data_IF_599943482058
#
_entry.id   IF_599943482058
#
_cell.length_a   1.000
_cell.length_b   1.000
_cell.length_c   1.000
_cell.angle_alpha   90.00
_cell.angle_beta   90.00
_cell.angle_gamma   90.00
#
_symmetry.space_group_name_H-M   'P 1'
#
loop_
_entity.id
_entity.type
_entity.pdbx_description
1 polymer ?
#
# COMPACT_ATOMS: atom_id res chain seq x y z
N UNK A 1 25.00 -5.09 -13.55
CA UNK A 1 25.27 -3.40 -13.09
C UNK A 1 25.12 -3.23 -12.42
N UNK A 2 26.21 -1.82 -11.87
CA UNK A 2 26.40 -1.86 -10.37
C UNK A 2 25.13 -0.73 -10.01
N UNK A 3 24.49 -1.40 -8.47
CA UNK A 3 23.42 -0.48 -7.84
C UNK A 3 24.01 1.17 -7.89
N UNK A 4 23.13 1.96 -7.82
CA UNK A 4 23.05 3.77 -8.03
C UNK A 4 23.23 3.81 -6.55
N UNK A 5 24.37 4.86 -6.24
CA UNK A 5 24.24 6.05 -4.76
C UNK A 5 22.86 6.25 -4.77
N UNK A 6 21.97 5.76 -3.66
CA UNK A 6 20.89 5.92 -3.43
C UNK A 6 20.75 7.28 -1.78
N UNK A 7 20.12 8.29 -2.30
CA UNK A 7 20.32 9.82 -1.40
C UNK A 7 19.82 9.49 0.02
N UNK A 8 18.88 8.43 0.33
CA UNK A 8 18.49 7.93 1.26
C UNK A 8 19.81 7.13 2.35
N UNK A 9 20.55 6.84 1.69
CA UNK A 9 21.99 6.17 2.39
C UNK A 9 22.71 6.97 2.28
N UNK A 10 23.01 8.12 1.91
CA UNK A 10 24.07 9.33 2.20
C UNK A 10 23.97 10.00 4.01
N UNK A 11 24.64 10.03 4.44
CA UNK A 11 24.92 10.28 5.59
C UNK A 11 25.13 12.27 5.80
N UNK A 12 24.49 13.04 6.55
CA UNK A 12 23.87 14.12 6.61
C UNK A 12 25.49 15.18 6.26
N UNK A 13 26.52 14.71 6.09
CA UNK A 13 27.68 15.60 6.07
C UNK A 13 28.32 15.65 4.09
N UNK A 14 27.40 14.22 3.65
CA UNK A 14 27.23 14.61 2.71
C UNK A 14 26.38 14.80 1.35
N UNK A 15 25.15 15.05 2.07
CA UNK A 15 23.93 15.33 1.79
C UNK A 15 24.14 17.20 1.39
N UNK A 16 24.95 17.29 2.75
CA UNK A 16 25.04 18.80 2.84
C UNK A 16 25.62 19.24 1.86
N UNK A 17 26.66 18.44 1.41
CA UNK A 17 27.76 18.93 0.16
C UNK A 17 27.40 18.54 -1.23
N UNK A 18 26.35 18.29 -1.28
CA UNK A 18 25.79 17.85 -3.05
C UNK A 18 25.40 19.40 -3.85
N UNK A 19 25.77 19.32 -4.67
CA UNK A 19 25.38 20.27 -5.77
C UNK A 19 23.56 20.25 -6.49
N UNK A 20 23.54 21.23 -6.20
CA UNK A 20 21.69 21.26 -7.20
C UNK A 20 22.03 19.54 -8.22
N UNK A 21 23.54 19.68 -9.23
CA UNK A 21 23.64 18.79 -9.96
C UNK A 21 23.86 17.21 -9.74
N UNK A 22 24.02 17.46 -8.61
CA UNK A 22 24.46 16.22 -7.92
C UNK A 22 23.14 15.35 -7.49
N UNK A 23 22.76 15.89 -6.80
CA UNK A 23 21.16 15.48 -6.59
C UNK A 23 20.20 15.54 -7.81
N UNK A 24 20.14 16.38 -8.28
CA UNK A 24 19.31 15.69 -9.96
C UNK A 24 20.00 14.82 -10.32
N UNK A 25 21.19 14.44 -10.50
CA UNK A 25 22.10 13.24 -11.49
C UNK A 25 21.29 11.73 -10.67
N UNK A 26 22.25 12.42 -9.11
CA UNK A 26 21.54 10.87 -8.75
C UNK A 26 19.85 10.37 -8.24
N UNK A 27 19.51 11.81 -8.54
CA UNK A 27 17.70 11.28 -7.81
C UNK A 27 17.58 10.94 -9.67
N UNK A 28 17.83 11.37 -10.63
CA UNK A 28 17.29 10.33 -12.09
C UNK A 28 18.05 9.11 -12.51
N UNK A 29 19.08 8.78 -11.32
CA UNK A 29 19.85 7.50 -11.56
C UNK A 29 18.72 6.34 -10.33
N UNK A 30 18.34 7.07 -9.38
CA UNK A 30 17.84 6.49 -8.52
C UNK A 30 16.48 5.88 -9.06
N UNK A 31 15.40 6.84 -9.88
CA UNK A 31 14.41 6.96 -10.37
C UNK A 31 14.35 5.69 -11.82
N UNK A 32 15.60 5.78 -12.61
CA UNK A 32 15.81 4.78 -13.28
C UNK A 32 15.49 3.86 -12.99
N UNK A 33 16.62 3.17 -11.85
CA UNK A 33 16.68 1.80 -10.83
C UNK A 33 15.49 1.39 -10.86
N UNK A 34 14.45 2.39 -10.11
CA UNK A 34 13.34 1.74 -9.35
C UNK A 34 12.15 1.72 -10.28
N UNK A 35 12.38 2.93 -11.48
CA UNK A 35 11.84 2.25 -12.63
C UNK A 35 11.43 0.70 -13.50
N UNK A 36 12.60 0.47 -13.07
CA UNK A 36 13.51 -0.94 -14.31
C UNK A 36 13.39 -1.93 -13.08
N UNK A 37 13.30 -1.76 -12.05
CA UNK A 37 13.40 -3.21 -10.70
C UNK A 37 12.54 -3.89 -11.04
N UNK A 38 12.37 -5.45 -10.82
CA UNK A 38 11.31 -5.65 -11.21
C UNK A 38 10.09 -5.83 -9.69
N UNK A 39 9.09 -5.59 -9.91
CA UNK A 39 8.11 -5.59 -8.76
C UNK A 39 6.86 -5.50 -8.96
N UNK A 40 5.79 -6.03 -8.06
CA UNK A 40 4.58 -6.07 -7.51
C UNK A 40 3.87 -5.02 -7.25
N UNK A 41 2.92 -4.13 -7.53
CA UNK A 41 2.18 -3.02 -7.25
C UNK A 41 0.92 -3.57 -6.52
N UNK A 42 0.83 -3.36 -5.26
CA UNK A 42 -1.20 -3.48 -4.66
C UNK A 42 -0.94 -2.52 -4.36
N UNK A 43 -2.24 -2.03 -4.53
CA UNK A 43 -3.28 -0.65 -4.41
C UNK A 43 -3.71 -0.87 -2.44
N UNK A 44 -4.07 -0.13 -2.25
CA UNK A 44 -4.22 0.80 -1.35
C UNK A 44 -6.02 0.37 -1.34
N UNK A 45 -6.78 -0.17 -0.51
CA UNK A 45 -8.10 -0.08 -0.34
C UNK A 45 -8.57 1.37 0.64
N UNK A 46 -9.65 1.66 -0.42
CA UNK A 46 -10.19 2.80 0.39
C UNK A 46 -11.53 2.49 0.80
N UNK A 47 -12.00 3.58 1.41
CA UNK A 47 -13.74 3.89 1.72
C UNK A 47 -14.78 3.59 -0.03
N UNK A 48 -15.52 2.32 -0.28
CA UNK A 48 -16.53 2.58 -1.52
C UNK A 48 -15.45 1.72 -2.29
N UNK A 49 -14.49 0.71 -1.80
CA UNK A 49 -13.68 -0.22 -2.86
C UNK A 49 -15.01 -1.17 -2.85
N UNK A 50 -14.97 -1.74 -4.32
CA UNK A 50 -15.59 -3.10 -4.16
C UNK A 50 -14.82 -4.44 -4.05
N UNK A 51 -15.86 -5.19 -3.51
CA UNK A 51 -15.42 -6.66 -3.54
C UNK A 51 -16.18 -7.73 -4.65
N UNK A 52 -15.62 -8.77 -4.82
CA UNK A 52 -16.09 -9.72 -5.53
C UNK A 52 -17.37 -9.97 -5.55
N UNK A 53 -18.27 -10.04 -4.77
CA UNK A 53 -19.54 -10.14 -4.07
C UNK A 53 -20.48 -9.16 -4.17
N UNK A 54 -19.64 -8.28 -4.91
CA UNK A 54 -20.40 -6.46 -5.06
C UNK A 54 -20.26 -5.93 -3.74
N UNK A 55 -19.98 -6.12 -2.40
CA UNK A 55 -19.57 -5.98 -1.46
C UNK A 55 -19.05 -4.17 -1.34
N UNK A 56 -19.84 -3.62 -0.59
CA UNK A 56 -18.38 -1.82 -0.18
C UNK A 56 -17.37 -1.84 0.53
N UNK A 57 -17.03 -1.31 0.71
CA UNK A 57 -15.86 -1.20 1.84
C UNK A 57 -16.10 0.16 2.76
N UNK A 58 -16.86 0.05 3.93
CA UNK A 58 -17.20 1.09 5.07
C UNK A 58 -16.20 1.26 6.08
N UNK A 59 -15.16 1.94 5.33
CA UNK A 59 -14.32 2.29 6.66
C UNK A 59 -15.12 3.12 7.94
N UNK A 60 -14.61 2.32 9.05
CA UNK A 60 -14.87 3.27 10.60
C UNK A 60 -14.17 4.63 10.97
N UNK A 61 -13.46 4.73 10.55
CA UNK A 61 -11.92 5.75 11.15
C UNK A 61 -12.39 7.04 9.59
N UNK A 62 -12.18 7.87 10.11
CA UNK A 62 -11.96 9.67 8.80
C UNK A 62 -10.45 10.13 9.19
N UNK A 63 -9.97 9.79 10.22
CA UNK A 63 -9.01 10.68 10.89
C UNK A 63 -7.87 10.50 9.66
N UNK A 64 -7.68 9.42 8.91
CA UNK A 64 -6.42 9.24 7.22
C UNK A 64 -6.93 9.28 6.82
N UNK A 65 -6.98 10.19 6.20
CA UNK A 65 -7.49 10.84 4.12
C UNK A 65 -6.38 11.13 3.44
N UNK A 66 -6.31 10.29 2.35
CA UNK A 66 -5.51 10.73 1.08
C UNK A 66 -6.40 11.10 -0.33
N UNK A 67 -5.85 12.34 -0.65
CA UNK A 67 -7.21 12.96 -1.54
C UNK A 67 -8.63 12.98 -1.60
N UNK A 68 -8.57 13.07 0.21
CA UNK A 68 -10.36 13.12 0.43
C UNK A 68 -10.66 11.43 0.92
N UNK A 69 -10.08 10.48 0.55
CA UNK A 69 -10.40 9.21 0.57
C UNK A 69 -9.88 8.66 2.48
N UNK A 70 -10.91 8.41 2.45
CA UNK A 70 -10.11 7.19 4.27
C UNK A 70 -9.81 6.08 3.65
N UNK A 71 -8.61 5.42 4.22
CA UNK A 71 -7.98 4.49 3.86
C UNK A 71 -8.93 3.71 4.55
N UNK A 72 -9.05 2.23 4.18
CA UNK A 72 -9.15 1.12 4.85
C UNK A 72 -8.45 0.33 5.62
N UNK A 73 -8.66 -0.72 6.80
CA UNK A 73 -7.78 -1.42 7.26
C UNK A 73 -8.96 -2.41 7.57
N UNK A 74 -7.46 -3.56 8.37
CA UNK A 74 -7.75 -4.78 8.40
C UNK A 74 -9.08 -4.84 10.28
N UNK A 75 -9.87 -5.26 10.18
CA UNK A 75 -11.15 -4.86 10.87
C UNK A 75 -12.20 -3.67 10.63
N UNK A 76 -12.47 -2.78 9.67
CA UNK A 76 -13.40 -2.38 8.72
C UNK A 76 -14.10 -3.40 8.10
N UNK A 77 -15.51 -2.99 8.21
CA UNK A 77 -16.44 -3.67 7.92
C UNK A 77 -16.70 -3.09 5.79
N UNK A 78 -17.32 -4.29 5.49
CA UNK A 78 -18.38 -3.94 4.38
C UNK A 78 -19.48 -4.62 4.14
N UNK A 79 -20.15 -4.06 3.39
CA UNK A 79 -21.74 -3.82 3.37
C UNK A 79 -21.82 -4.41 2.31
N UNK A 80 -22.60 -5.50 1.79
CA UNK A 80 -23.88 -5.89 1.26
C UNK A 80 -25.15 -5.05 0.63
N UNK A 81 -26.12 -5.28 -0.12
CA UNK A 81 -26.78 -4.92 -1.14
C UNK A 81 -28.15 -5.54 0.19
N UNK A 82 -28.04 -6.96 0.65
CA UNK A 82 -29.00 -7.63 1.53
C UNK A 82 -28.48 -6.94 3.22
N UNK A 83 -28.11 -6.02 3.32
CA UNK A 83 -27.85 -5.56 4.39
C UNK A 83 -26.70 -6.19 5.33
N UNK A 84 -26.22 -7.33 4.53
CA UNK A 84 -25.05 -8.12 5.87
C UNK A 84 -24.21 -7.29 5.52
N UNK A 85 -22.93 -7.93 6.68
CA UNK A 85 -21.84 -7.12 6.55
C UNK A 85 -20.61 -8.27 7.53
N UNK A 86 -19.28 -7.71 6.68
CA UNK A 86 -18.10 -8.79 6.64
C UNK A 86 -17.21 -8.25 7.15
N UNK A 87 -16.18 -8.43 7.85
CA UNK A 87 -15.04 -7.66 8.27
C UNK A 87 -13.89 -8.10 7.07
N UNK A 88 -13.20 -7.24 7.00
CA UNK A 88 -11.83 -6.94 6.26
C UNK A 88 -10.79 -8.17 7.31
N UNK A 89 -10.19 -9.34 6.92
CA UNK A 89 -9.39 -10.33 8.03
C UNK A 89 -7.44 -10.13 7.57
N UNK A 90 -7.35 -9.50 6.50
CA UNK A 90 -6.13 -9.72 6.01
C UNK A 90 -5.79 -8.01 5.05
N UNK A 91 -4.52 -7.85 4.84
CA UNK A 91 -3.86 -6.08 4.24
C UNK A 91 -2.50 -6.56 4.22
N UNK A 92 -1.96 -5.14 4.20
CA UNK A 92 -0.58 -5.04 4.41
C UNK A 92 0.15 -5.59 4.73
N UNK A 93 -0.03 -6.32 6.08
CA UNK A 93 0.63 -7.18 7.17
C UNK A 93 1.82 -6.12 8.03
N UNK A 94 2.96 -6.22 8.04
CA UNK A 94 3.80 -5.12 8.80
C UNK A 94 4.46 -3.90 7.76
N UNK A 95 3.78 -4.10 6.24
CA UNK A 95 4.17 -3.21 5.32
C UNK A 95 3.74 -1.91 5.68
N UNK A 96 2.66 -1.76 6.38
CA UNK A 96 2.17 -0.48 6.20
C UNK A 96 0.43 -0.32 7.34
N UNK A 97 0.94 0.10 8.52
CA UNK A 97 0.67 0.16 9.70
C UNK A 97 -0.50 1.66 9.76
N UNK A 98 -1.52 1.59 10.23
CA UNK A 98 -2.21 3.15 10.29
C UNK A 98 -2.70 3.16 11.06
N UNK A 99 -3.40 3.53 12.55
CA UNK A 99 -4.01 3.64 14.07
C UNK A 99 -3.73 2.54 14.69
N UNK A 100 -2.64 1.93 14.35
CA UNK A 100 -2.58 0.46 15.06
C UNK A 100 -2.90 -1.04 14.35
N UNK A 101 -3.56 -0.81 13.16
CA UNK A 101 -4.14 -1.58 12.18
C UNK A 101 -3.29 -1.83 11.24
N UNK A 102 -3.25 -2.94 10.09
CA UNK A 102 -2.94 -3.48 8.74
C UNK A 102 -3.71 -2.36 7.92
N UNK A 103 -3.23 -1.93 7.29
CA UNK A 103 -3.91 -1.45 5.63
C UNK A 103 -4.68 -2.37 4.95
N UNK A 104 -5.93 -1.96 4.60
CA UNK A 104 -5.66 -3.05 3.58
C UNK A 104 -5.92 -2.95 2.31
N UNK A 105 -5.21 -4.06 1.58
CA UNK A 105 -5.55 -3.78 -0.36
C UNK A 105 -6.21 -4.49 -0.97
N UNK A 106 -6.32 -4.13 -2.20
CA UNK A 106 -6.51 -4.87 -3.29
C UNK A 106 -6.12 -6.10 -2.90
N UNK A 107 -6.93 -7.40 -2.91
CA UNK A 107 -6.34 -8.89 -2.51
C UNK A 107 -6.99 -9.07 -1.01
N UNK A 108 -7.11 -8.15 -0.73
CA UNK A 108 -7.29 -8.16 0.78
C UNK A 108 -8.77 -9.43 1.09
N UNK A 109 -8.54 -10.56 2.05
CA UNK A 109 -10.07 -11.67 2.12
C UNK A 109 -10.72 -10.83 3.28
N UNK A 110 -11.89 -11.25 3.46
CA UNK A 110 -13.03 -11.03 4.61
C UNK A 110 -13.29 -12.23 5.29
N UNK A 111 -14.02 -11.75 6.44
CA UNK A 111 -14.58 -13.48 7.23
C UNK A 111 -15.07 -14.33 6.48
N UNK A 112 -15.85 -13.91 5.61
CA UNK A 112 -17.05 -14.38 4.49
C UNK A 112 -16.26 -15.37 3.58
N UNK A 113 -15.06 -15.08 2.99
CA UNK A 113 -14.04 -15.38 2.03
C UNK A 113 -14.00 -14.68 0.60
N UNK A 114 -14.82 -13.64 0.81
CA UNK A 114 -15.34 -12.62 -0.21
C UNK A 114 -13.68 -11.96 -0.28
N UNK A 115 -13.42 -11.37 -0.97
CA UNK A 115 -12.06 -10.35 -1.46
C UNK A 115 -12.13 -8.83 -2.22
N UNK A 116 -11.57 -7.99 -1.89
CA UNK A 116 -11.73 -6.56 -2.36
C UNK A 116 -10.94 -6.91 -3.88
N UNK A 117 -11.56 -6.37 -4.47
CA UNK A 117 -10.68 -6.34 -5.98
C UNK A 117 -10.66 -5.08 -6.86
N UNK A 118 -11.33 -4.04 -6.56
CA UNK A 118 -11.68 -3.37 -6.89
C UNK A 118 -11.83 -1.70 -6.59
N UNK A 119 -11.38 -0.57 -6.24
CA UNK A 119 -11.02 0.67 -6.19
C UNK A 119 -11.35 1.96 -6.44
N UNK A 120 -11.60 2.56 -6.13
CA UNK A 120 -12.48 3.99 -6.48
C UNK A 120 -11.05 4.65 -7.12
N UNK A 121 -10.35 4.54 -6.85
CA UNK A 121 -9.00 5.46 -6.81
C UNK A 121 -7.69 4.91 -6.88
N UNK A 122 -6.63 4.70 -7.90
CA UNK A 122 -5.06 4.19 -7.71
C UNK A 122 -4.18 4.40 -7.04
N UNK A 123 -4.58 6.13 -6.26
CA UNK A 123 -3.63 7.18 -6.09
C UNK A 123 -2.31 6.14 -4.80
N UNK A 124 -2.40 5.53 -4.50
CA UNK A 124 -1.44 4.88 -3.00
C UNK A 124 -1.09 3.34 -3.84
N UNK A 125 -0.27 2.90 -3.58
CA UNK A 125 0.30 1.65 -3.71
C UNK A 125 1.56 1.47 -3.09
N UNK A 126 1.76 -0.34 -2.11
CA UNK A 126 2.99 -0.73 -1.31
C UNK A 126 3.48 -1.75 -2.76
N UNK A 127 4.53 -1.04 -3.36
CA UNK A 127 5.21 -1.42 -4.14
C UNK A 127 6.52 -2.74 -3.81
N UNK A 128 6.60 -4.13 -3.78
CA UNK A 128 7.04 -5.33 -3.76
C UNK A 128 7.95 -5.16 -4.24
N UNK A 129 9.51 -5.39 -4.32
CA UNK A 129 10.30 -5.67 -5.80
C UNK A 129 10.44 -7.20 -5.38
N UNK A 130 10.74 -8.09 -6.40
CA UNK A 130 10.78 -9.49 -6.57
C UNK A 130 11.71 -9.82 -5.84
N UNK A 131 13.03 -9.08 -5.13
CA UNK A 131 14.20 -9.48 -4.62
C UNK A 131 14.14 -9.32 -3.62
N UNK A 132 12.68 -8.90 -2.65
CA UNK A 132 12.79 -8.95 -1.24
C UNK A 132 11.96 -10.18 -0.79
N UNK A 133 12.06 -10.33 0.80
CA UNK A 133 10.76 -11.28 0.99
C UNK A 133 10.05 -10.33 1.37
N UNK A 134 8.47 -10.98 1.53
CA UNK A 134 7.35 -10.91 1.72
C UNK A 134 7.04 -10.16 2.95
N UNK A 135 6.21 -8.76 3.16
CA UNK A 135 6.19 -8.11 4.76
C UNK A 135 5.85 -9.77 5.85
N UNK A 136 5.79 -9.08 7.03
CA UNK A 136 4.98 -10.59 7.63
C UNK A 136 3.49 -10.11 7.82
N UNK A 137 2.75 -11.19 7.70
CA UNK A 137 1.38 -11.23 7.43
C UNK A 137 0.62 -10.58 6.22
N UNK A 138 1.34 -9.98 5.23
CA UNK A 138 1.09 -9.58 3.76
C UNK A 138 0.28 -10.63 3.55
N UNK A 139 -0.98 -9.93 2.88
CA UNK A 139 -1.87 -10.31 2.67
C UNK A 139 -2.43 -12.31 3.40
N UNK A 140 -2.05 -12.13 4.11
CA UNK A 140 -2.26 -13.60 5.27
C UNK A 140 -3.66 -13.93 5.58
N UNK A 141 -4.28 -14.75 5.95
CA UNK A 141 -5.87 -15.07 5.96
C UNK A 141 -5.74 -16.50 6.44
N UNK A 142 -4.31 -17.23 6.54
CA UNK A 142 -4.66 -18.84 7.58
C UNK A 142 -5.02 -18.30 9.34
#
# INVERSE_FOLDING_TARGET
MTSPIFLQDLPIEQLEKLSKNDIQKISNAEKLYWDNKPHIIYYVAVHGAKTQNDGLVNVSSTNTKIKGLSIARVGDEVIYADGTTSKIISGAGTACIVDGSPVALVGSRLENGDEIIEIPNNTIAIRIYKDQALPQNFLSHD
#
